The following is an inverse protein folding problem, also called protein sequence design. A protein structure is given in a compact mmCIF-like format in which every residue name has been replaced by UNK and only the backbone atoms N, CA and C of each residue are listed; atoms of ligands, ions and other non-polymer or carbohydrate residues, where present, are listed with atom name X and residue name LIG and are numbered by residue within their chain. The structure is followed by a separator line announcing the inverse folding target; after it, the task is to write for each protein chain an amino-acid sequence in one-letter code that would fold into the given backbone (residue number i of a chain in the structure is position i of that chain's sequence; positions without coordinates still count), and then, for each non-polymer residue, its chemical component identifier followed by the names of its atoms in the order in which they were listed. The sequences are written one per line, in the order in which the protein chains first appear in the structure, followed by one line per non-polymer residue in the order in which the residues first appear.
data_IF_371993315373
#
_entry.id   IF_371993315373
#
_cell.length_a   1.000
_cell.length_b   1.000
_cell.length_c   1.000
_cell.angle_alpha   90.00
_cell.angle_beta   90.00
_cell.angle_gamma   90.00
#
_symmetry.space_group_name_H-M   'P 1'
#
loop_
_entity.id
_entity.type
_entity.pdbx_description
1 polymer ?
#
# COMPACT_ATOMS: atom_id res chain seq x y z
N UNK A 1 34.07 7.87 9.09
CA UNK A 1 32.83 8.01 7.82
C UNK A 1 31.41 7.42 8.29
N UNK A 2 31.63 6.13 9.08
CA UNK A 2 30.47 5.38 9.35
C UNK A 2 29.27 5.94 10.61
N UNK A 3 29.39 7.11 11.06
CA UNK A 3 28.64 8.02 12.37
C UNK A 3 27.59 8.57 11.18
N UNK A 4 27.47 8.87 10.14
CA UNK A 4 26.98 9.86 9.67
C UNK A 4 25.47 8.78 9.30
N UNK A 5 25.23 8.10 8.56
CA UNK A 5 24.24 6.73 8.21
C UNK A 5 23.74 6.84 9.47
N UNK A 6 24.19 6.35 10.94
CA UNK A 6 23.61 6.21 12.54
C UNK A 6 23.03 7.21 12.53
N UNK A 7 23.51 8.56 12.84
CA UNK A 7 22.70 9.79 12.70
C UNK A 7 21.28 10.21 11.90
N UNK A 8 21.64 10.02 10.27
CA UNK A 8 20.33 10.13 10.09
C UNK A 8 19.41 8.93 10.34
N UNK A 9 19.80 7.99 10.48
CA UNK A 9 18.85 6.67 11.09
C UNK A 9 18.11 6.79 12.34
N UNK A 10 18.43 7.51 13.38
CA UNK A 10 18.39 8.02 14.64
C UNK A 10 17.25 9.29 14.73
N UNK A 11 17.45 10.11 13.43
CA UNK A 11 16.11 10.76 13.52
C UNK A 11 14.71 10.70 12.45
N UNK A 12 15.55 9.59 11.94
CA UNK A 12 14.00 8.68 11.10
C UNK A 12 13.39 7.92 12.11
N UNK A 13 13.99 7.03 12.89
CA UNK A 13 13.56 6.24 13.68
C UNK A 13 12.75 6.63 14.71
N UNK A 14 13.40 8.13 15.48
CA UNK A 14 12.75 8.75 16.10
C UNK A 14 11.26 9.75 15.71
N UNK A 15 11.44 9.85 14.34
CA UNK A 15 9.73 10.67 14.07
C UNK A 15 8.83 9.05 13.51
N UNK A 16 9.06 8.02 13.36
CA UNK A 16 8.33 7.15 12.96
C UNK A 16 7.81 6.11 14.60
N UNK A 17 8.17 6.19 15.58
CA UNK A 17 7.94 5.69 16.16
C UNK A 17 7.15 5.98 17.71
N UNK A 18 6.93 7.52 17.51
CA UNK A 18 5.82 8.14 18.22
C UNK A 18 4.23 8.30 17.20
N UNK A 19 4.32 7.62 15.92
CA UNK A 19 3.08 8.10 14.80
C UNK A 19 1.84 6.54 15.05
N UNK A 20 2.35 6.20 16.22
CA UNK A 20 1.28 4.48 15.88
C UNK A 20 0.75 4.56 17.53
N UNK A 21 1.34 5.13 18.25
CA UNK A 21 0.49 4.65 19.86
C UNK A 21 0.26 5.91 20.51
N UNK A 22 -0.12 6.99 20.12
CA UNK A 22 -1.13 8.41 21.16
C UNK A 22 -1.51 8.98 20.46
N UNK A 23 -3.11 8.70 19.72
CA UNK A 23 -4.18 9.75 19.96
C UNK A 23 -5.60 9.22 20.96
N UNK A 24 -5.54 8.82 21.95
CA UNK A 24 -6.74 8.60 22.45
C UNK A 24 -6.16 9.17 23.88
N UNK A 25 -6.57 10.38 24.17
CA UNK A 25 -6.56 11.02 25.69
C UNK A 25 -5.19 11.82 26.27
N UNK A 26 -5.47 12.69 26.43
CA UNK A 26 -6.01 13.68 27.31
C UNK A 26 -5.86 15.39 26.76
N UNK A 27 -6.86 16.06 26.87
CA UNK A 27 -7.14 17.55 27.33
C UNK A 27 -6.47 17.70 28.32
N UNK A 28 -5.38 18.76 28.83
CA UNK A 28 -5.55 20.08 29.13
C UNK A 28 -4.11 20.97 29.39
N UNK A 29 -4.71 22.47 28.77
CA UNK A 29 -4.47 23.76 29.37
C UNK A 29 -2.57 24.03 29.67
N UNK A 30 -2.55 24.65 28.45
CA UNK A 30 -1.22 25.40 28.94
C UNK A 30 -1.86 26.87 28.13
N UNK A 31 -1.84 27.83 29.06
CA UNK A 31 -2.18 29.14 29.08
C UNK A 31 -1.43 29.69 27.79
N UNK A 32 -2.50 30.77 27.76
CA UNK A 32 -3.25 32.08 27.05
C UNK A 32 -2.26 32.87 27.61
N UNK A 33 -0.59 33.72 27.35
CA UNK A 33 -0.53 34.77 27.11
C UNK A 33 -0.43 35.61 25.65
N UNK A 34 -1.20 37.15 25.65
CA UNK A 34 -1.58 36.90 23.91
C UNK A 34 0.02 38.10 23.51
N UNK A 35 0.27 37.59 22.55
CA UNK A 35 1.46 38.33 21.26
C UNK A 35 0.56 39.29 20.77
N UNK A 36 0.68 40.45 21.32
CA UNK A 36 0.48 41.88 20.44
C UNK A 36 -0.09 41.59 18.88
N UNK A 37 -1.22 41.66 18.66
CA UNK A 37 -2.02 42.29 17.27
C UNK A 37 -1.33 43.09 16.67
N UNK A 38 -0.05 43.63 16.52
CA UNK A 38 0.31 44.54 15.25
C UNK A 38 -0.51 43.80 13.81
N UNK A 39 -1.71 44.81 13.48
CA UNK A 39 -1.61 44.67 11.78
C UNK A 39 -0.55 44.84 10.96
N UNK A 40 0.08 44.03 11.00
CA UNK A 40 0.64 44.23 9.30
C UNK A 40 -0.52 44.58 7.96
N UNK A 41 -0.49 46.09 7.53
CA UNK A 41 -1.52 46.14 6.61
C UNK A 41 -0.17 45.15 5.34
N UNK A 42 -1.79 44.07 5.24
CA UNK A 42 -1.78 43.16 3.99
C UNK A 42 -1.16 43.71 2.97
N UNK A 43 0.04 43.77 2.35
CA UNK A 43 0.15 44.54 1.45
C UNK A 43 -0.90 44.18 -0.19
N UNK A 44 -1.17 44.61 -0.61
CA UNK A 44 -2.43 43.99 -1.11
C UNK A 44 -1.78 43.74 -2.84
N UNK A 45 -1.73 42.79 -3.13
CA UNK A 45 -1.24 42.28 -4.21
C UNK A 45 -1.20 43.03 -5.44
N UNK A 46 -0.14 42.70 -6.46
CA UNK A 46 0.43 43.65 -7.34
C UNK A 46 -0.20 42.45 -8.21
N UNK A 47 -1.55 42.92 -9.59
CA UNK A 47 -2.23 41.88 -10.13
C UNK A 47 -1.22 42.63 -11.42
N UNK A 48 -0.19 41.75 -12.33
CA UNK A 48 0.95 42.48 -13.21
C UNK A 48 1.36 43.53 -13.28
N UNK A 49 2.37 43.77 -14.53
CA UNK A 49 3.07 45.05 -14.27
C UNK A 49 2.31 46.46 -13.92
N UNK A 50 1.02 46.82 -13.90
CA UNK A 50 0.34 48.63 -14.34
C UNK A 50 -0.65 48.28 -13.81
N UNK A 51 -0.89 47.11 -12.85
CA UNK A 51 -2.65 46.74 -11.87
C UNK A 51 -2.81 46.73 -10.81
N UNK A 52 -2.35 48.04 -9.96
CA UNK A 52 -2.43 47.47 -8.39
C UNK A 52 -3.72 47.83 -7.79
N UNK A 53 -4.07 46.63 -7.15
CA UNK A 53 -5.30 46.76 -6.26
C UNK A 53 -5.30 46.94 -5.21
N UNK A 54 -6.24 47.89 -4.49
CA UNK A 54 -6.54 48.35 -2.75
C UNK A 54 -6.65 46.85 -2.55
N UNK A 55 -6.35 47.24 -1.11
CA UNK A 55 -6.67 46.18 0.08
C UNK A 55 -8.67 46.35 0.19
N UNK A 56 -9.08 47.34 -0.27
CA UNK A 56 -10.20 47.52 0.30
C UNK A 56 -11.08 46.87 -0.99
N UNK A 57 -10.58 46.80 -2.38
CA UNK A 57 -11.20 45.94 -3.12
C UNK A 57 -11.17 44.73 -3.20
N UNK A 58 -9.90 44.17 -2.64
CA UNK A 58 -9.51 42.29 -1.83
C UNK A 58 -10.57 42.50 -0.95
N UNK A 59 -10.91 42.64 0.17
CA UNK A 59 -12.22 42.38 0.97
C UNK A 59 -13.66 42.66 0.45
N UNK A 60 -13.68 43.49 -0.35
CA UNK A 60 -15.14 43.51 -1.65
C UNK A 60 -15.23 42.15 -2.42
N UNK A 61 -14.12 42.03 -2.84
CA UNK A 61 -13.79 40.38 -3.68
C UNK A 61 -14.44 39.28 -2.82
N UNK A 62 -14.07 39.31 -1.75
CA UNK A 62 -13.89 38.05 -0.55
C UNK A 62 -15.82 38.33 -0.61
N UNK A 63 -16.01 39.36 0.20
CA UNK A 63 -16.95 39.36 0.19
C UNK A 63 -18.36 39.08 -1.08
N UNK A 64 -18.07 39.10 -2.27
CA UNK A 64 -19.09 39.25 -3.19
C UNK A 64 -18.60 38.18 -4.05
N UNK A 65 -17.46 36.92 -3.72
CA UNK A 65 -17.82 36.04 -4.59
C UNK A 65 -18.59 34.56 -3.83
N UNK A 66 -19.17 34.26 -4.56
CA UNK A 66 -19.65 32.87 -4.53
C UNK A 66 -18.69 32.03 -3.54
N UNK A 67 -19.82 30.79 -2.50
CA UNK A 67 -18.92 30.06 -1.57
C UNK A 67 -19.86 28.28 -1.79
N UNK A 68 -18.46 27.86 -1.93
CA UNK A 68 -19.36 26.18 -1.49
C UNK A 68 -20.28 26.06 -0.62
N UNK A 69 -21.62 25.54 -0.67
CA UNK A 69 -22.40 24.93 0.66
C UNK A 69 -22.13 24.06 1.42
N UNK A 70 -21.37 23.34 0.37
CA UNK A 70 -21.14 21.46 0.75
C UNK A 70 -19.73 21.50 0.93
N UNK A 71 -19.19 20.51 1.54
CA UNK A 71 -17.81 20.16 1.19
C UNK A 71 -17.81 19.62 -0.13
N UNK A 72 -16.48 19.72 -0.64
CA UNK A 72 -16.50 19.27 -2.11
C UNK A 72 -15.06 18.11 -2.18
N UNK A 73 -15.20 17.12 -3.01
CA UNK A 73 -13.80 16.18 -3.24
C UNK A 73 -13.47 16.55 -4.58
N UNK A 74 -12.27 17.20 -4.73
CA UNK A 74 -11.40 17.29 -6.15
C UNK A 74 -10.39 15.99 -6.22
N UNK A 75 -9.99 15.34 -7.36
CA UNK A 75 -9.51 14.50 -7.44
C UNK A 75 -7.80 14.69 -8.65
N UNK A 76 -7.07 14.52 -7.80
CA UNK A 76 -5.84 15.01 -8.38
C UNK A 76 -4.61 14.15 -8.27
N UNK A 77 -4.20 13.04 -9.84
CA UNK A 77 -2.96 12.21 -10.25
C UNK A 77 -2.23 13.16 -10.26
N UNK A 78 -0.93 12.08 -9.78
CA UNK A 78 0.58 12.46 -9.51
C UNK A 78 1.43 11.45 -9.55
N UNK A 79 2.84 11.56 -9.57
CA UNK A 79 3.62 10.54 -9.18
C UNK A 79 3.29 10.01 -7.77
N UNK A 80 4.17 8.76 -7.27
CA UNK A 80 3.69 8.11 -5.94
C UNK A 80 4.26 8.89 -5.30
N UNK A 81 5.61 8.99 -5.40
CA UNK A 81 6.48 10.07 -4.61
C UNK A 81 5.99 11.47 -3.80
N UNK A 82 5.54 12.35 -4.92
CA UNK A 82 4.53 13.65 -4.73
C UNK A 82 3.28 12.99 -3.87
N UNK A 83 2.70 12.44 -4.40
CA UNK A 83 0.90 11.81 -4.07
C UNK A 83 1.60 11.54 -2.78
N UNK A 84 2.32 10.46 -2.38
CA UNK A 84 2.45 9.59 -1.09
C UNK A 84 2.48 10.53 0.48
N UNK A 85 3.67 11.63 -0.40
CA UNK A 85 4.24 12.98 0.62
C UNK A 85 2.91 13.96 0.77
N UNK A 86 2.23 14.11 -0.32
CA UNK A 86 0.73 15.21 0.29
C UNK A 86 0.54 14.71 1.03
N UNK A 87 0.05 13.09 0.27
CA UNK A 87 -1.18 12.45 1.79
C UNK A 87 -0.52 12.33 3.43
N UNK A 88 0.76 11.63 3.18
CA UNK A 88 1.53 11.96 4.99
C UNK A 88 1.84 13.26 5.69
N UNK A 89 1.89 13.98 4.49
CA UNK A 89 1.67 15.37 5.34
C UNK A 89 0.25 15.89 5.56
N UNK A 90 -0.90 15.54 4.88
CA UNK A 90 -2.42 16.05 5.03
C UNK A 90 -2.47 17.47 4.58
N UNK A 91 -1.41 18.26 3.60
CA UNK A 91 -1.61 19.34 3.45
C UNK A 91 -0.28 19.25 2.11
N UNK A 92 -0.63 20.69 0.98
CA UNK A 92 0.63 21.00 0.43
C UNK A 92 1.14 22.10 0.85
N UNK A 93 2.14 22.52 1.08
CA UNK A 93 2.77 24.00 2.13
C UNK A 93 2.47 25.04 0.72
N UNK A 94 3.00 26.29 1.30
CA UNK A 94 2.89 27.17 0.34
C UNK A 94 3.85 27.37 -0.84
N UNK A 95 5.03 27.16 -0.36
CA UNK A 95 6.22 27.15 -1.14
C UNK A 95 6.49 25.99 -2.58
N UNK A 96 5.44 24.91 -1.60
CA UNK A 96 5.01 23.87 -3.10
C UNK A 96 4.26 24.19 -4.02
N UNK A 97 3.10 25.24 -3.30
CA UNK A 97 2.18 25.50 -4.49
C UNK A 97 2.80 26.65 -5.45
N UNK A 98 3.73 27.65 -4.44
CA UNK A 98 4.15 28.56 -5.43
C UNK A 98 5.07 28.09 -6.96
N UNK A 99 5.97 26.85 -6.35
CA UNK A 99 6.57 26.25 -7.94
C UNK A 99 5.18 26.12 -8.82
N UNK A 100 3.93 25.37 -8.57
CA UNK A 100 3.42 24.97 -9.47
C UNK A 100 3.05 27.15 -10.02
N UNK A 101 2.49 27.68 -9.07
CA UNK A 101 1.83 28.81 -9.45
C UNK A 101 3.09 29.34 -10.14
N UNK A 102 4.12 29.01 -10.74
CA UNK A 102 5.40 29.57 -12.04
C UNK A 102 5.05 28.67 -13.42
N UNK A 103 4.61 29.20 -14.14
CA UNK A 103 4.12 28.85 -15.80
C UNK A 103 5.62 27.98 -16.27
N UNK A 104 5.07 26.95 -16.15
CA UNK A 104 5.84 25.76 -16.91
C UNK A 104 5.82 25.36 -18.69
N UNK A 105 5.13 26.11 -19.33
CA UNK A 105 4.94 26.18 -20.78
C UNK A 105 3.68 25.94 -21.22
N UNK A 106 3.31 25.01 -22.29
CA UNK A 106 2.45 24.76 -23.41
C UNK A 106 1.29 23.76 -22.26
N UNK A 107 1.61 23.05 -21.00
CA UNK A 107 0.78 22.45 -20.68
C UNK A 107 -0.43 22.54 -19.60
N UNK A 108 -0.13 23.97 -19.42
CA UNK A 108 -1.01 24.57 -18.67
C UNK A 108 -2.31 25.95 -19.22
N UNK A 109 -2.88 24.95 -19.52
CA UNK A 109 -3.95 26.35 -20.72
C UNK A 109 -4.60 27.10 -20.25
N UNK A 110 -4.94 26.82 -19.05
CA UNK A 110 -5.70 27.63 -17.92
C UNK A 110 -4.81 28.49 -17.36
N UNK A 111 -3.30 28.57 -17.18
CA UNK A 111 -2.54 29.72 -16.43
C UNK A 111 -1.84 28.24 -15.27
N UNK A 112 -0.98 29.02 -14.61
CA UNK A 112 -0.29 27.90 -13.46
C UNK A 112 -1.14 28.20 -12.15
N UNK A 113 -1.22 26.97 -11.22
CA UNK A 113 -1.46 26.33 -10.36
C UNK A 113 -1.68 24.93 -10.49
N UNK A 114 -2.28 24.29 -9.25
CA UNK A 114 -2.89 23.64 -8.68
C UNK A 114 -4.03 22.73 -9.54
N UNK A 115 -3.81 22.23 -10.36
CA UNK A 115 -5.44 21.57 -11.46
C UNK A 115 -5.74 19.97 -10.20
N UNK A 116 -7.38 20.16 -10.23
CA UNK A 116 -7.99 19.60 -9.61
C UNK A 116 -9.36 18.69 -10.41
N UNK A 117 -9.56 18.06 -10.29
CA UNK A 117 -10.90 17.41 -10.74
C UNK A 117 -12.18 16.81 -10.15
N UNK A 118 -13.24 17.01 -10.43
CA UNK A 118 -14.72 16.62 -9.82
C UNK A 118 -14.81 15.38 -10.23
N UNK A 119 -14.34 14.94 -11.40
CA UNK A 119 -14.19 13.41 -12.02
C UNK A 119 -13.03 12.48 -11.32
N UNK A 120 -12.60 11.46 -10.76
CA UNK A 120 -11.85 10.14 -10.63
C UNK A 120 -11.17 9.82 -11.35
N UNK A 121 -11.48 9.89 -12.69
CA UNK A 121 -10.54 9.08 -13.92
C UNK A 121 -10.34 10.30 -14.68
N UNK A 122 -10.90 12.07 -14.57
CA UNK A 122 -10.06 13.19 -15.55
C UNK A 122 -8.97 13.34 -15.22
N UNK A 123 -7.94 13.17 -14.42
CA UNK A 123 -6.94 13.61 -14.21
C UNK A 123 -5.69 12.50 -14.26
N UNK A 124 -6.32 11.07 -14.89
CA UNK A 124 -5.47 10.12 -14.42
C UNK A 124 -4.63 9.76 -15.04
N UNK A 125 -4.36 10.49 -16.64
CA UNK A 125 -3.44 10.51 -17.31
C UNK A 125 -1.99 11.33 -17.19
N UNK A 126 -2.06 12.17 -15.76
CA UNK A 126 -1.37 13.00 -14.79
C UNK A 126 -0.68 11.83 -14.32
N UNK A 127 -0.33 11.05 -13.37
CA UNK A 127 0.25 9.90 -13.44
C UNK A 127 -0.66 8.71 -12.71
N UNK A 128 -0.19 8.44 -11.57
CA UNK A 128 -0.74 6.79 -10.52
C UNK A 128 -0.81 6.59 -9.49
N UNK A 129 -0.53 7.65 -8.96
CA UNK A 129 -1.53 8.08 -7.22
C UNK A 129 -2.43 9.08 -7.89
N UNK A 130 -3.22 9.01 -6.87
CA UNK A 130 -4.25 9.81 -6.90
C UNK A 130 -4.67 10.11 -5.29
N UNK A 131 -4.45 11.54 -5.78
CA UNK A 131 -4.75 11.96 -4.18
C UNK A 131 -6.03 12.60 -4.09
N UNK A 132 -6.65 12.99 -2.93
CA UNK A 132 -8.07 13.77 -2.93
C UNK A 132 -7.76 15.67 -1.90
N UNK A 133 -7.86 16.34 -2.91
CA UNK A 133 -8.38 17.67 -1.91
C UNK A 133 -9.83 17.49 -1.24
N UNK A 134 -10.02 17.92 0.24
CA UNK A 134 -10.96 18.17 0.79
C UNK A 134 -11.36 19.66 0.80
N UNK A 135 -12.14 20.27 0.52
CA UNK A 135 -12.29 21.41 0.49
C UNK A 135 -13.92 21.71 1.26
N UNK A 136 -13.53 22.48 2.25
CA UNK A 136 -14.75 22.58 3.58
C UNK A 136 -16.32 23.54 3.12
N UNK A 137 -17.23 23.68 3.43
CA UNK A 137 -18.00 24.56 2.83
C UNK A 137 -17.29 25.83 3.43
N UNK A 138 -17.88 26.85 2.58
CA UNK A 138 -17.96 27.74 2.55
C UNK A 138 -16.25 28.91 1.93
N UNK A 139 -15.60 27.78 1.24
CA UNK A 139 -14.36 27.81 0.44
C UNK A 139 -14.94 29.25 -0.67
N UNK A 140 -14.40 30.09 -1.03
CA UNK A 140 -14.78 30.77 -2.44
C UNK A 140 -14.46 30.14 -3.60
N UNK A 141 -15.33 30.81 -4.33
CA UNK A 141 -15.48 30.01 -6.03
C UNK A 141 -15.40 31.17 -6.84
N UNK A 142 -13.91 31.38 -7.59
CA UNK A 142 -14.15 32.62 -8.46
C UNK A 142 -15.18 32.71 -9.29
N UNK A 143 -15.53 33.96 -9.72
CA UNK A 143 -16.46 34.57 -10.45
C UNK A 143 -16.11 35.50 -11.69
N UNK A 144 -15.91 35.27 -13.13
CA UNK A 144 -15.56 36.30 -13.46
C UNK A 144 -16.24 37.69 -13.72
N UNK A 145 -17.96 37.53 -13.13
CA UNK A 145 -18.34 38.73 -13.67
C UNK A 145 -18.42 39.72 -12.10
N UNK A 146 -18.32 38.84 -11.01
CA UNK A 146 -18.04 39.59 -9.56
C UNK A 146 -16.61 40.03 -9.56
N UNK A 147 -15.64 39.72 -10.53
CA UNK A 147 -14.31 40.17 -10.40
C UNK A 147 -14.44 41.36 -11.01
N UNK A 148 -14.56 41.21 -12.17
CA UNK A 148 -15.39 42.16 -13.74
C UNK A 148 -15.60 43.60 -12.76
N UNK A 149 -17.03 43.22 -11.99
CA UNK A 149 -17.42 44.33 -10.68
C UNK A 149 -16.70 45.32 -10.21
N UNK A 150 -16.31 44.40 -9.28
CA UNK A 150 -15.56 44.93 -8.14
C UNK A 150 -13.83 46.02 -8.78
N UNK A 151 -13.25 44.99 -10.16
CA UNK A 151 -12.42 46.05 -10.79
C UNK A 151 -12.07 46.45 -11.44
N UNK A 152 -13.69 46.48 -12.16
CA UNK A 152 -13.97 47.02 -13.42
C UNK A 152 -13.40 47.14 -14.75
N UNK A 153 -12.60 45.73 -14.97
CA UNK A 153 -12.33 45.04 -16.12
C UNK A 153 -12.14 43.50 -15.64
N UNK A 154 -12.09 42.74 -17.01
CA UNK A 154 -11.92 41.24 -16.67
C UNK A 154 -10.29 41.15 -16.59
N UNK A 155 -9.79 40.03 -15.29
CA UNK A 155 -8.42 39.63 -15.42
C UNK A 155 -7.96 38.95 -16.27
N UNK A 156 -6.66 38.62 -16.98
CA UNK A 156 -5.99 37.65 -17.36
C UNK A 156 -5.70 36.43 -16.59
N UNK A 157 -5.30 35.26 -17.33
CA UNK A 157 -5.06 34.49 -16.10
C UNK A 157 -3.59 34.41 -15.14
N UNK A 158 -2.48 35.04 -16.20
CA UNK A 158 -1.66 35.58 -15.08
C UNK A 158 -1.92 36.46 -13.30
N UNK A 159 -2.58 37.53 -13.73
CA UNK A 159 -3.78 38.40 -12.92
C UNK A 159 -4.20 37.58 -12.47
N UNK A 160 -5.11 36.64 -12.67
CA UNK A 160 -5.42 35.52 -11.42
C UNK A 160 -4.92 34.22 -11.05
N UNK A 161 -3.54 34.36 -11.45
CA UNK A 161 -3.31 33.42 -10.70
C UNK A 161 -1.99 34.63 -9.22
N UNK A 162 -1.82 35.96 -9.86
CA UNK A 162 -1.39 36.19 -8.64
C UNK A 162 -2.45 36.37 -7.54
N UNK A 163 -3.76 36.95 -8.10
CA UNK A 163 -4.73 37.22 -7.08
C UNK A 163 -5.24 36.39 -6.42
N UNK A 164 -5.07 34.81 -6.73
CA UNK A 164 -5.19 33.44 -6.23
C UNK A 164 -4.36 33.67 -5.13
N UNK A 165 -2.60 33.54 -5.40
CA UNK A 165 -1.90 33.58 -4.14
C UNK A 165 -2.02 34.11 -2.82
N UNK A 166 -3.06 35.40 -3.31
CA UNK A 166 -3.70 36.09 -1.99
C UNK A 166 -4.77 36.09 -0.98
N UNK A 167 -6.24 34.88 -2.45
CA UNK A 167 -7.09 34.75 -2.55
C UNK A 167 -7.10 33.59 -2.21
N UNK A 168 -7.46 32.94 -1.23
CA UNK A 168 -7.61 30.98 -1.12
C UNK A 168 -9.19 31.38 -1.95
N UNK A 169 -9.57 30.94 -3.39
CA UNK A 169 -10.44 30.69 -4.12
C UNK A 169 -10.39 29.58 -4.96
N UNK A 170 -10.74 29.13 -5.14
CA UNK A 170 -11.11 27.81 -6.07
C UNK A 170 -11.98 28.55 -7.73
N UNK A 171 -11.53 28.24 -9.01
CA UNK A 171 -11.73 28.34 -10.25
C UNK A 171 -12.31 27.73 -11.12
N UNK A 172 -13.33 27.47 -11.40
CA UNK A 172 -13.88 25.95 -12.21
C UNK A 172 -13.61 26.91 -13.55
N UNK A 173 -13.17 25.99 -14.39
CA UNK A 173 -12.60 25.68 -15.83
C UNK A 173 -13.70 24.99 -16.63
N UNK A 174 -14.40 24.28 -16.38
CA UNK A 174 -15.26 23.48 -17.36
C UNK A 174 -15.81 22.48 -16.41
N UNK A 175 -16.91 22.74 -15.45
CA UNK A 175 -17.35 21.93 -14.26
C UNK A 175 -17.04 20.80 -13.91
N UNK A 176 -15.79 20.38 -14.24
CA UNK A 176 -14.83 18.87 -13.97
C UNK A 176 -13.39 19.50 -13.57
N UNK A 177 -12.79 20.16 -14.70
CA UNK A 177 -11.87 20.80 -13.95
C UNK A 177 -11.82 22.23 -13.12
N UNK A 178 -10.80 21.99 -12.33
CA UNK A 178 -10.53 23.08 -11.09
C UNK A 178 -9.16 23.30 -11.11
N UNK A 179 -8.98 24.94 -10.59
CA UNK A 179 -7.50 25.45 -9.91
C UNK A 179 -7.61 25.90 -8.80
N UNK A 180 -6.44 25.76 -8.42
CA UNK A 180 -6.25 27.00 -6.93
C UNK A 180 -4.97 26.97 -6.62
N UNK A 181 -4.62 28.06 -6.15
CA UNK A 181 -3.45 29.08 -6.53
C UNK A 181 -2.79 29.25 -4.80
N UNK A 182 -3.56 28.86 -3.90
CA UNK A 182 -3.63 29.01 -2.44
C UNK A 182 -3.31 27.27 -1.51
N UNK A 183 -2.08 27.38 -0.57
CA UNK A 183 -2.37 26.24 -0.07
C UNK A 183 -3.24 26.24 1.26
N UNK A 184 -3.97 27.33 1.61
CA UNK A 184 -5.23 27.08 2.54
C UNK A 184 -6.32 25.90 1.32
N UNK A 185 -6.52 26.13 0.26
CA UNK A 185 -7.31 25.11 -0.56
C UNK A 185 -6.91 24.05 -0.02
N UNK A 186 -5.42 23.43 0.04
CA UNK A 186 -4.65 22.20 -0.11
C UNK A 186 -4.17 21.44 1.07
N UNK A 187 -4.96 22.32 2.33
CA UNK A 187 -5.14 22.32 3.87
C UNK A 187 -5.88 20.57 4.17
N UNK A 188 -6.18 19.79 3.74
CA UNK A 188 -6.95 18.63 3.88
C UNK A 188 -6.51 17.62 2.10
N UNK A 189 -5.47 16.77 2.36
CA UNK A 189 -4.96 16.04 1.83
C UNK A 189 -5.01 14.53 1.62
N UNK A 190 -6.05 13.49 1.59
CA UNK A 190 -5.90 12.43 1.38
C UNK A 190 -5.72 11.34 0.17
N UNK A 191 -5.81 9.90 0.61
CA UNK A 191 -5.85 8.94 -0.35
C UNK A 191 -6.83 8.99 -1.07
N UNK A 192 -6.90 9.15 -2.71
CA UNK A 192 -7.78 9.10 -3.52
C UNK A 192 -8.56 7.21 -3.46
N UNK A 193 -8.25 6.26 -3.02
CA UNK A 193 -8.77 5.10 -2.96
C UNK A 193 -9.93 4.61 -2.18
N UNK A 194 -9.91 5.68 -0.82
CA UNK A 194 -10.97 5.73 -0.02
C UNK A 194 -12.14 6.13 -1.01
N UNK A 195 -11.88 6.86 -1.85
CA UNK A 195 -13.10 7.29 -2.46
C UNK A 195 -13.25 6.75 -4.15
N UNK A 196 -12.54 5.46 -4.22
CA UNK A 196 -12.81 4.73 -5.43
C UNK A 196 -12.16 5.22 -6.42
N UNK A 197 -11.05 5.65 -6.34
CA UNK A 197 -10.09 6.31 -7.15
C UNK A 197 -8.70 5.83 -6.84
N UNK A 198 -9.06 4.15 -6.99
CA UNK A 198 -7.65 3.25 -6.36
C UNK A 198 -6.11 3.58 -7.37
N UNK A 199 -5.77 4.25 -6.34
CA UNK A 199 -3.96 4.40 -7.23
C UNK A 199 -3.91 3.02 -8.16
N UNK A 200 -3.02 3.70 -9.26
CA UNK A 200 -2.39 2.51 -10.30
C UNK A 200 -1.55 2.12 -9.24
N UNK A 201 -1.05 2.51 -8.52
CA UNK A 201 0.23 2.12 -7.17
C UNK A 201 -0.35 1.20 -6.08
N UNK A 202 -1.00 -0.02 -6.81
CA UNK A 202 -0.98 -1.28 -6.31
C UNK A 202 0.49 -1.44 -7.46
N UNK A 203 0.99 -0.54 -8.26
CA UNK A 203 1.97 -0.76 -8.81
C UNK A 203 2.89 -0.10 -8.35
N UNK A 204 2.90 0.47 -7.04
CA UNK A 204 4.00 0.95 -6.09
C UNK A 204 4.76 0.23 -5.34
N UNK A 205 4.23 -0.92 -5.68
CA UNK A 205 5.00 -2.69 -5.58
C UNK A 205 5.69 -2.80 -6.87
N UNK A 206 5.63 -1.70 -7.89
CA UNK A 206 6.89 -2.03 -8.70
C UNK A 206 8.18 -2.22 -8.19
N UNK A 207 8.34 -3.12 -7.39
CA UNK A 207 9.76 -3.55 -6.65
C UNK A 207 10.78 -3.27 -7.63
N UNK A 208 10.75 -3.26 -8.61
CA UNK A 208 11.66 -3.49 -10.09
C UNK A 208 12.35 -2.18 -10.13
N UNK A 209 10.99 -1.01 -10.07
CA UNK A 209 11.53 0.45 -10.15
C UNK A 209 12.42 1.06 -9.46
N UNK A 210 11.48 0.81 -7.76
CA UNK A 210 12.33 0.76 -6.61
C UNK A 210 13.90 0.23 -6.63
N UNK A 211 13.98 -1.23 -6.42
CA UNK A 211 14.94 -1.57 -7.36
C UNK A 211 16.10 -0.95 -8.05
N UNK A 212 16.31 -0.81 -8.95
CA UNK A 212 16.28 0.28 -9.91
C UNK A 212 17.12 1.38 -9.21
N UNK A 213 16.04 2.24 -9.08
CA UNK A 213 16.08 3.36 -8.06
C UNK A 213 17.59 3.65 -7.18
N UNK A 214 17.41 2.33 -6.14
CA UNK A 214 18.42 2.15 -5.26
C UNK A 214 19.67 1.65 -6.11
N UNK A 215 19.67 0.63 -7.12
CA UNK A 215 21.16 0.49 -7.82
C UNK A 215 21.50 1.63 -8.41
N UNK A 216 20.86 2.30 -9.24
CA UNK A 216 21.67 4.09 -9.46
C UNK A 216 22.05 4.63 -8.58
N UNK A 217 21.69 4.80 -7.31
CA UNK A 217 22.09 5.38 -6.55
C UNK A 217 23.34 4.88 -5.80
N UNK A 218 24.07 3.50 -6.44
CA UNK A 218 25.04 3.02 -5.87
C UNK A 218 26.52 3.27 -5.93
N UNK A 219 26.81 4.41 -7.13
CA UNK A 219 27.93 4.79 -7.28
C UNK A 219 27.92 6.11 -6.00
N UNK A 220 27.39 6.34 -5.59
CA UNK A 220 27.45 7.85 -4.58
C UNK A 220 27.41 7.04 -3.07
N UNK A 221 27.67 5.67 -2.69
CA UNK A 221 27.66 5.25 -1.08
C UNK A 221 26.99 4.19 -0.97
N UNK A 222 27.90 3.14 -0.09
CA UNK A 222 27.54 1.90 0.68
C UNK A 222 26.10 2.02 1.18
N UNK A 223 25.52 3.03 1.69
CA UNK A 223 23.93 2.79 1.63
C UNK A 223 23.10 2.19 0.88
N UNK A 224 23.21 2.16 -0.63
CA UNK A 224 22.73 1.42 -1.76
C UNK A 224 22.45 0.32 -1.69
N UNK A 225 23.86 -0.74 -0.91
CA UNK A 225 23.84 -1.79 -1.01
C UNK A 225 23.16 -2.99 0.31
N UNK A 226 23.25 -1.61 1.38
CA UNK A 226 22.29 -1.76 2.89
C UNK A 226 20.44 -1.71 2.09
N UNK A 227 20.18 -0.34 1.87
CA UNK A 227 18.72 -0.64 1.26
C UNK A 227 18.24 -1.51 0.37
N UNK A 228 19.46 -2.12 -0.93
CA UNK A 228 18.85 -2.71 -1.36
C UNK A 228 18.77 -4.60 -0.48
N UNK A 229 19.83 -4.67 0.14
CA UNK A 229 19.31 -6.11 1.01
C UNK A 229 18.11 -5.72 2.30
N UNK A 230 18.32 -4.42 2.66
CA UNK A 230 17.02 -3.87 3.70
C UNK A 230 15.73 -4.44 2.63
N UNK A 231 15.41 -3.60 1.60
CA UNK A 231 13.86 -3.98 0.16
C UNK A 231 14.01 -5.51 0.58
N UNK A 232 14.76 -6.26 0.70
CA UNK A 232 14.64 -7.57 0.48
C UNK A 232 14.57 -7.98 1.51
N UNK A 233 14.74 -7.78 2.52
CA UNK A 233 14.46 -8.36 4.01
C UNK A 233 13.02 -8.02 4.32
N UNK A 234 12.54 -6.59 4.04
CA UNK A 234 10.85 -6.40 4.31
C UNK A 234 10.12 -7.64 3.42
N UNK A 235 10.52 -8.25 2.39
CA UNK A 235 9.62 -9.08 2.03
C UNK A 235 10.35 -10.70 2.52
N UNK A 236 10.95 -10.91 2.65
CA UNK A 236 11.68 -11.81 3.70
C UNK A 236 10.35 -12.05 4.92
N UNK A 237 10.42 -10.94 5.51
CA UNK A 237 10.31 -11.40 7.18
C UNK A 237 8.39 -10.59 7.05
N UNK A 238 8.04 -11.39 8.18
CA UNK A 238 6.73 -10.43 8.46
C UNK A 238 7.41 -9.12 9.71
N UNK A 239 6.27 -8.37 9.59
CA UNK A 239 6.49 -7.17 9.77
C UNK A 239 7.01 -6.71 11.35
N UNK A 240 6.61 -7.78 11.82
CA UNK A 240 7.47 -7.81 13.66
C UNK A 240 8.60 -8.37 13.67
N UNK A 241 8.83 -9.20 12.61
CA UNK A 241 10.30 -9.71 12.74
C UNK A 241 11.00 -9.01 12.25
N UNK A 242 10.53 -8.27 11.10
CA UNK A 242 11.65 -6.95 10.34
C UNK A 242 11.73 -6.23 11.72
N UNK A 243 10.78 -5.21 12.15
CA UNK A 243 10.82 -4.45 13.32
C UNK A 243 11.78 -4.86 14.70
N UNK A 244 12.22 -6.07 14.91
CA UNK A 244 12.71 -7.13 15.92
C UNK A 244 14.15 -6.53 15.23
N UNK A 245 14.69 -7.39 14.00
CA UNK A 245 15.78 -7.05 13.34
C UNK A 245 16.63 -6.10 13.40
N UNK A 246 15.81 -4.66 12.86
CA UNK A 246 15.98 -3.57 12.93
C UNK A 246 16.57 -2.80 14.01
N UNK A 247 15.94 -3.37 15.48
CA UNK A 247 16.28 -2.89 16.73
C UNK A 247 17.11 -3.65 17.45
N UNK A 248 17.80 -4.84 17.15
CA UNK A 248 18.73 -5.79 17.58
C UNK A 248 19.86 -5.55 16.93
N UNK A 249 19.86 -5.73 15.39
CA UNK A 249 20.81 -5.75 15.08
C UNK A 249 21.23 -4.35 13.42
N UNK A 250 21.04 -3.06 13.57
CA UNK A 250 20.39 -2.47 12.97
C UNK A 250 21.23 -2.00 11.65
N UNK A 251 22.38 -2.53 11.94
CA UNK A 251 23.51 -1.98 10.83
C UNK A 251 23.72 -3.20 10.09
N UNK A 252 23.15 -4.67 10.30
CA UNK A 252 22.97 -5.96 9.41
C UNK A 252 21.72 -6.62 10.43
N UNK A 253 20.27 -6.21 9.94
CA UNK A 253 19.49 -6.97 10.60
C UNK A 253 19.19 -8.19 9.45
N UNK A 254 19.37 -8.73 8.81
CA UNK A 254 19.13 -9.74 7.87
C UNK A 254 20.18 -10.90 8.49
N UNK A 255 21.21 -10.57 9.40
CA UNK A 255 22.14 -11.41 10.15
C UNK A 255 20.89 -11.90 11.57
N UNK A 256 20.34 -11.53 11.63
CA UNK A 256 18.93 -12.12 12.80
C UNK A 256 18.40 -13.49 12.72
N UNK A 257 18.39 -13.56 11.19
CA UNK A 257 17.12 -14.58 10.85
C UNK A 257 17.86 -15.30 9.38
N UNK A 258 18.46 -16.62 9.99
CA UNK A 258 18.81 -17.87 8.55
C UNK A 258 19.55 -16.73 7.74
N UNK A 259 21.17 -16.32 8.28
CA UNK A 259 21.63 -15.68 6.87
C UNK A 259 21.58 -16.05 5.44
N UNK A 260 21.81 -17.41 5.80
CA UNK A 260 22.35 -18.07 4.26
C UNK A 260 20.62 -18.16 3.74
N UNK A 261 19.65 -18.35 4.19
CA UNK A 261 18.81 -18.34 3.53
C UNK A 261 17.70 -17.45 3.10
N UNK A 262 18.37 -15.80 3.88
CA UNK A 262 18.13 -14.87 3.33
C UNK A 262 19.10 -14.57 1.79
N UNK A 263 20.08 -14.58 1.45
CA UNK A 263 20.88 -14.41 0.52
C UNK A 263 20.34 -15.13 -0.29
N UNK A 264 20.16 -16.81 0.05
CA UNK A 264 19.01 -17.36 -1.39
C UNK A 264 18.07 -16.10 -1.97
N UNK A 265 17.15 -16.14 -0.98
CA UNK A 265 16.19 -15.16 -1.20
C UNK A 265 15.77 -13.97 -2.19
N UNK A 266 17.24 -12.85 -1.39
CA UNK A 266 17.44 -11.85 -2.20
C UNK A 266 17.91 -12.17 -3.85
N UNK A 267 18.94 -13.34 -3.35
CA UNK A 267 18.92 -14.01 -5.55
C UNK A 267 18.16 -14.48 -6.06
N UNK A 268 16.60 -15.09 -5.66
CA UNK A 268 16.15 -15.35 -6.27
C UNK A 268 14.84 -14.15 -6.62
N UNK A 269 14.61 -13.27 -5.83
CA UNK A 269 13.85 -12.13 -5.79
C UNK A 269 14.57 -11.60 -6.82
N UNK A 270 15.78 -10.85 -6.83
CA UNK A 270 16.49 -10.52 -7.80
C UNK A 270 16.53 -10.98 -9.01
N UNK A 271 15.96 -12.15 -8.95
CA UNK A 271 16.08 -13.25 -10.97
C UNK A 271 14.72 -12.64 -11.52
N UNK A 272 13.56 -12.95 -10.01
CA UNK A 272 12.28 -12.82 -10.86
C UNK A 272 11.72 -11.64 -10.28
N UNK A 273 12.72 -10.65 -10.27
CA UNK A 273 12.33 -8.75 -10.62
C UNK A 273 13.27 -8.67 -12.04
N UNK A 274 14.30 -9.33 -12.35
CA UNK A 274 14.65 -8.68 -13.44
C UNK A 274 13.84 -9.54 -14.96
N UNK A 275 12.95 -8.37 -15.42
CA UNK A 275 12.54 -9.12 -16.78
C UNK A 275 13.26 -9.55 -17.82
N UNK A 276 13.00 -10.62 -18.49
CA UNK A 276 13.16 -10.32 -20.00
C UNK A 276 13.25 -9.21 -20.66
N UNK A 277 14.07 -8.93 -21.73
CA UNK A 277 14.16 -7.53 -22.32
C UNK A 277 12.64 -7.23 -23.23
N UNK A 278 12.10 -8.10 -23.34
CA UNK A 278 10.65 -8.56 -24.18
C UNK A 278 9.62 -9.06 -23.61
N UNK A 279 9.79 -8.94 -22.08
CA UNK A 279 8.82 -9.78 -21.40
C UNK A 279 7.63 -8.91 -21.64
N UNK A 280 6.47 -8.77 -21.98
CA UNK A 280 4.98 -8.54 -21.97
C UNK A 280 4.41 -8.36 -20.18
N UNK A 281 3.91 -7.20 -19.93
CA UNK A 281 3.18 -7.19 -18.44
C UNK A 281 1.98 -8.20 -19.01
N UNK A 282 2.19 -9.14 -18.39
CA UNK A 282 0.97 -10.13 -17.74
C UNK A 282 0.05 -9.37 -17.21
N UNK A 283 -1.32 -9.11 -17.17
CA UNK A 283 -2.27 -8.23 -16.38
C UNK A 283 -2.99 -9.80 -15.73
N UNK A 284 -2.72 -11.01 -16.53
CA UNK A 284 -3.73 -12.28 -15.71
C UNK A 284 -2.99 -13.30 -15.42
N UNK A 285 -3.70 -14.25 -14.53
CA UNK A 285 -2.24 -15.50 -14.28
C UNK A 285 -2.98 -16.44 -15.46
N UNK A 286 -1.77 -16.88 -15.84
CA UNK A 286 -1.32 -17.90 -17.21
C UNK A 286 -1.89 -16.92 -18.68
N UNK A 287 -1.03 -17.45 -19.70
CA UNK A 287 -0.81 -16.71 -20.77
C UNK A 287 -2.06 -17.19 -21.45
N UNK A 288 -2.80 -16.02 -22.90
CA UNK A 288 -3.45 -16.65 -23.31
C UNK A 288 -2.94 -17.61 -24.30
N UNK A 289 -4.64 -18.53 -23.82
CA UNK A 289 -4.10 -20.21 -24.91
C UNK A 289 -3.17 -21.38 -24.51
N UNK A 290 -3.11 -21.25 -23.25
CA UNK A 290 -2.87 -22.11 -22.29
C UNK A 290 -3.72 -23.12 -21.62
N UNK A 291 -3.66 -23.93 -21.93
CA UNK A 291 -5.01 -25.23 -20.94
C UNK A 291 -4.41 -24.98 -19.82
N UNK A 292 -5.84 -24.91 -19.20
CA UNK A 292 -6.05 -24.23 -17.49
C UNK A 292 -5.40 -25.64 -16.88
N UNK A 293 -6.04 -26.89 -17.48
CA UNK A 293 -4.91 -28.26 -16.51
C UNK A 293 -3.65 -27.68 -16.64
N UNK A 294 -3.54 -28.31 -17.85
CA UNK A 294 -1.70 -27.97 -18.07
C UNK A 294 -0.98 -27.05 -17.60
N UNK A 295 -1.46 -25.55 -17.29
CA UNK A 295 -1.00 -24.64 -16.36
C UNK A 295 -0.80 -25.20 -14.59
N UNK A 296 -2.20 -25.48 -14.77
CA UNK A 296 -2.49 -25.70 -13.63
C UNK A 296 -1.11 -26.45 -12.64
N UNK A 297 -1.36 -28.05 -13.52
CA UNK A 297 -0.33 -28.73 -12.99
C UNK A 297 0.92 -28.50 -13.07
N UNK A 298 1.86 -27.09 -14.25
CA UNK A 298 3.07 -27.16 -14.27
C UNK A 298 3.31 -26.12 -12.68
N UNK A 299 2.07 -25.25 -12.56
CA UNK A 299 2.70 -24.55 -11.40
C UNK A 299 3.01 -25.20 -10.00
N UNK A 300 1.89 -26.52 -10.10
CA UNK A 300 2.37 -27.33 -8.49
C UNK A 300 3.20 -28.36 -8.91
N UNK A 301 3.38 -29.20 -9.99
CA UNK A 301 4.64 -30.25 -10.29
C UNK A 301 6.15 -29.52 -10.48
N UNK A 302 6.35 -28.59 -11.33
CA UNK A 302 7.13 -27.54 -11.41
C UNK A 302 7.29 -26.18 -10.82
N UNK A 303 6.81 -25.07 -10.76
CA UNK A 303 7.36 -23.71 -10.42
C UNK A 303 7.01 -23.54 -9.38
N UNK A 304 5.92 -24.11 -8.66
CA UNK A 304 6.13 -23.83 -7.06
C UNK A 304 7.35 -24.81 -6.41
N UNK A 305 7.65 -25.54 -6.60
CA UNK A 305 8.60 -26.54 -5.85
C UNK A 305 10.37 -25.66 -6.48
N UNK A 306 10.12 -25.49 -7.62
CA UNK A 306 11.51 -24.68 -8.45
C UNK A 306 12.29 -23.91 -7.05
N UNK A 307 11.02 -22.76 -6.67
CA UNK A 307 10.73 -21.57 -5.41
C UNK A 307 11.42 -22.26 -4.27
N UNK A 308 11.10 -23.19 -3.74
CA UNK A 308 11.50 -23.68 -2.82
C UNK A 308 12.84 -24.50 -2.95
N UNK A 309 13.13 -25.51 -4.02
CA UNK A 309 14.50 -25.81 -4.27
C UNK A 309 15.24 -24.80 -4.29
N UNK A 310 15.09 -23.67 -5.08
CA UNK A 310 15.73 -22.40 -5.04
C UNK A 310 16.45 -21.86 -3.46
N UNK A 311 15.06 -21.67 -2.64
CA UNK A 311 15.64 -21.23 -1.54
C UNK A 311 16.53 -21.75 -0.24
N UNK A 312 16.61 -23.51 -0.54
CA UNK A 312 16.72 -24.41 0.20
C UNK A 312 17.80 -24.75 -0.33
N UNK A 313 18.39 -24.39 -1.45
CA UNK A 313 19.51 -24.94 -2.51
C UNK A 313 19.43 -26.80 -2.58
N UNK A 314 17.98 -27.24 -2.82
CA UNK A 314 17.82 -28.76 -2.92
C UNK A 314 17.21 -28.68 -4.32
N UNK A 315 17.34 -30.19 -4.48
CA UNK A 315 16.21 -31.16 -5.53
C UNK A 315 15.57 -31.36 -5.84
N UNK A 316 14.71 -31.88 -4.31
CA UNK A 316 13.65 -32.74 -3.63
C UNK A 316 13.23 -32.30 -3.08
N UNK A 317 12.37 -30.79 -3.25
CA UNK A 317 11.40 -29.71 -2.48
C UNK A 317 10.01 -30.93 -2.51
N UNK A 318 9.76 -31.30 -1.07
CA UNK A 318 8.45 -32.18 -1.25
C UNK A 318 7.36 -30.99 -0.47
N UNK A 319 6.19 -30.99 -0.48
CA UNK A 319 5.13 -30.82 0.17
C UNK A 319 4.88 -31.29 1.39
N UNK A 320 4.47 -30.47 2.53
CA UNK A 320 4.65 -30.73 3.55
C UNK A 320 3.69 -32.28 3.90
N UNK A 321 4.36 -33.20 4.67
CA UNK A 321 3.23 -34.53 5.11
C UNK A 321 3.15 -34.42 6.45
N UNK A 322 3.16 -33.35 7.09
CA UNK A 322 2.35 -33.20 8.22
C UNK A 322 1.40 -31.98 8.70
N UNK A 323 0.28 -32.29 9.62
CA UNK A 323 -0.50 -30.77 10.00
C UNK A 323 0.24 -30.11 10.70
N UNK A 324 0.31 -28.36 10.57
CA UNK A 324 0.42 -27.22 11.45
C UNK A 324 -0.32 -26.68 12.06
N UNK A 325 0.01 -26.21 12.93
CA UNK A 325 -0.77 -25.59 14.06
C UNK A 325 -0.46 -24.39 14.32
N UNK A 326 -1.53 -23.32 14.33
CA UNK A 326 -0.90 -22.29 14.35
C UNK A 326 -1.65 -21.61 15.63
N UNK A 327 -0.79 -21.21 17.13
CA UNK A 327 -1.60 -21.04 18.65
C UNK A 327 0.07 -20.61 19.11
N UNK A 328 1.00 -20.60 18.86
CA UNK A 328 2.03 -20.49 19.70
C UNK A 328 2.65 -21.36 20.76
N UNK A 329 3.29 -21.41 21.62
CA UNK A 329 4.10 -22.39 22.32
C UNK A 329 3.71 -22.28 23.49
N UNK A 330 2.75 -21.39 24.44
CA UNK A 330 2.60 -21.24 25.43
C UNK A 330 1.62 -22.65 26.00
N UNK A 331 1.03 -22.32 27.53
CA UNK A 331 0.17 -23.12 27.93
C UNK A 331 -1.32 -23.11 27.49
N UNK A 332 -2.11 -23.43 27.03
CA UNK A 332 -2.90 -23.25 26.02
C UNK A 332 -3.25 -23.59 24.43
N UNK A 333 -1.76 -23.16 24.58
CA UNK A 333 -1.43 -22.60 22.40
C UNK A 333 -2.45 -21.98 21.92
N UNK A 334 -2.84 -20.85 21.93
CA UNK A 334 -3.10 -20.25 21.55
C UNK A 334 -2.95 -18.51 21.36
N UNK A 335 -3.64 -17.79 20.54
CA UNK A 335 -2.95 -16.43 20.68
C UNK A 335 -4.32 -15.53 20.93
N UNK A 336 -4.10 -14.45 21.51
CA UNK A 336 -5.39 -13.57 21.64
C UNK A 336 -5.37 -12.75 20.17
N UNK A 337 -6.84 -12.74 19.79
CA UNK A 337 -7.17 -11.92 18.70
C UNK A 337 -8.52 -10.72 18.88
N UNK A 338 -8.56 -9.95 18.35
CA UNK A 338 -9.79 -9.31 18.01
C UNK A 338 -11.05 -9.93 17.39
N UNK A 339 -12.18 -9.66 17.55
CA UNK A 339 -13.40 -10.14 16.59
C UNK A 339 -13.16 -10.12 15.67
N UNK A 340 -12.93 -9.03 14.68
CA UNK A 340 -12.62 -8.89 13.25
C UNK A 340 -11.35 -10.11 12.52
N UNK A 341 -10.45 -10.47 13.54
CA UNK A 341 -9.24 -11.01 13.27
C UNK A 341 -9.97 -12.41 13.38
N UNK A 342 -10.74 -13.00 14.47
CA UNK A 342 -11.38 -13.88 14.63
C UNK A 342 -12.91 -14.07 13.36
N UNK A 343 -13.27 -12.97 13.24
CA UNK A 343 -14.22 -13.27 11.84
C UNK A 343 -13.40 -13.55 10.41
N UNK A 344 -12.22 -12.69 10.41
CA UNK A 344 -11.76 -13.25 8.85
C UNK A 344 -11.29 -14.79 9.21
N UNK A 345 -10.66 -15.73 10.21
CA UNK A 345 -10.20 -16.55 10.13
C UNK A 345 -11.15 -17.56 10.39
N UNK A 346 -12.25 -17.32 10.71
CA UNK A 346 -13.68 -18.48 10.82
C UNK A 346 -14.18 -18.28 9.09
N UNK A 347 -14.03 -17.22 8.34
CA UNK A 347 -14.62 -16.85 6.99
C UNK A 347 -13.21 -17.76 6.27
N UNK A 348 -11.98 -18.27 6.47
CA UNK A 348 -11.45 -19.11 5.80
C UNK A 348 -11.58 -20.15 5.76
N UNK A 349 -11.68 -20.92 4.74
CA UNK A 349 -12.77 -22.28 4.03
C UNK A 349 -11.45 -23.54 4.58
N UNK A 350 -9.97 -23.34 4.16
CA UNK A 350 -9.24 -23.61 4.49
C UNK A 350 -8.88 -24.10 5.87
N UNK A 351 -9.03 -23.45 7.05
CA UNK A 351 -8.87 -23.08 8.14
C UNK A 351 -9.53 -24.12 8.85
N UNK A 352 -9.26 -24.99 10.00
CA UNK A 352 -9.59 -25.35 11.35
C UNK A 352 -9.29 -24.65 12.68
N UNK A 353 -10.91 -23.59 12.70
CA UNK A 353 -10.51 -22.53 13.79
C UNK A 353 -11.18 -22.76 15.31
N UNK A 354 -10.08 -23.38 16.19
CA UNK A 354 -10.38 -22.95 17.41
C UNK A 354 -10.34 -21.76 18.49
N UNK A 355 -11.54 -21.57 18.79
CA UNK A 355 -11.42 -20.37 19.68
C UNK A 355 -12.50 -20.39 21.16
N UNK A 356 -12.29 -19.05 21.95
CA UNK A 356 -12.63 -18.90 23.64
C UNK A 356 -12.53 -17.84 23.80
N UNK A 357 -13.67 -16.95 24.77
CA UNK A 357 -13.42 -15.70 24.89
C UNK A 357 -12.35 -15.65 26.00
N UNK A 358 -11.16 -14.64 25.65
CA UNK A 358 -10.51 -14.31 27.15
C UNK A 358 -10.76 -13.70 27.98
N UNK A 359 -10.22 -14.75 29.26
CA UNK A 359 -10.63 -14.48 30.51
C UNK A 359 -10.81 -13.01 30.88
N UNK A 360 -9.87 -11.83 30.33
CA UNK A 360 -9.72 -10.59 30.71
C UNK A 360 -10.19 -9.99 30.08
N UNK A 361 -11.16 -10.56 29.20
CA UNK A 361 -12.02 -9.38 27.91
C UNK A 361 -12.07 -8.71 27.34
N UNK A 362 -10.55 -8.97 27.01
CA UNK A 362 -9.99 -8.28 26.05
C UNK A 362 -9.69 -8.59 24.22
N UNK A 363 -10.64 -9.58 23.91
CA UNK A 363 -10.82 -10.50 22.65
C UNK A 363 -10.81 -11.88 22.91
N UNK A 364 -10.42 -12.68 21.74
CA UNK A 364 -10.49 -14.46 21.98
C UNK A 364 -9.11 -14.74 21.97
N UNK A 365 -9.29 -16.33 22.52
CA UNK A 365 -7.68 -17.30 22.89
C UNK A 365 -7.95 -18.07 20.96
N UNK A 366 -7.17 -17.89 20.45
CA UNK A 366 -7.54 -18.33 18.87
C UNK A 366 -6.35 -19.43 18.94
N UNK A 367 -6.62 -20.77 18.21
CA UNK A 367 -5.96 -21.71 17.48
C UNK A 367 -6.24 -21.78 16.20
N UNK A 368 -5.76 -22.66 15.19
CA UNK A 368 -6.06 -22.69 13.90
C UNK A 368 -5.13 -23.52 13.50
N UNK A 369 -5.78 -24.81 12.85
CA UNK A 369 -4.90 -25.68 12.17
C UNK A 369 -5.25 -25.96 10.29
N UNK A 370 -3.97 -25.76 9.59
CA UNK A 370 -3.68 -26.17 8.33
C UNK A 370 -3.85 -27.30 7.78
N UNK A 371 -4.53 -27.06 6.42
CA UNK A 371 -4.85 -28.52 5.23
C UNK A 371 -4.39 -29.42 6.10
N UNK A 372 -5.07 -30.74 6.12
CA UNK A 372 -4.61 -31.92 6.99
C UNK A 372 -5.39 -33.11 7.04
N UNK A 373 -5.16 -34.60 7.16
CA UNK A 373 -5.08 -35.34 6.45
C UNK A 373 -6.13 -35.44 7.94
N UNK A 374 -6.37 -35.31 8.91
CA UNK A 374 -7.23 -35.67 10.34
C UNK A 374 -8.20 -34.84 10.67
N UNK A 375 -8.65 -33.26 9.43
CA UNK A 375 -9.51 -32.79 9.17
C UNK A 375 -9.91 -32.57 8.12
N UNK A 376 -9.75 -33.11 7.05
CA UNK A 376 -10.11 -33.22 5.57
C UNK A 376 -11.73 -33.30 5.38
N UNK A 377 -12.52 -34.28 6.11
CA UNK A 377 -13.97 -33.59 5.81
C UNK A 377 -14.17 -32.74 5.65
N UNK A 378 -14.02 -31.37 6.36
CA UNK A 378 -14.05 -29.92 5.83
C UNK A 378 -13.81 -29.26 5.07
N UNK A 379 -12.76 -29.98 4.77
CA UNK A 379 -11.80 -29.63 2.72
C UNK A 379 -13.06 -30.33 1.79
N UNK A 380 -13.81 -31.22 1.67
CA UNK A 380 -15.01 -31.60 0.80
C UNK A 380 -15.27 -30.49 -0.22
N UNK A 381 -15.39 -29.32 0.22
CA UNK A 381 -16.02 -28.31 -0.88
C UNK A 381 -14.75 -27.80 -1.68
N UNK A 382 -13.52 -27.71 -1.18
CA UNK A 382 -12.05 -27.61 -1.60
C UNK A 382 -11.33 -28.35 -2.80
N UNK A 383 -11.64 -29.79 -2.25
CA UNK A 383 -11.33 -30.87 -3.24
C UNK A 383 -11.43 -31.47 -4.33
N UNK A 384 -11.07 -31.82 -4.99
CA UNK A 384 -11.48 -33.10 -6.21
C UNK A 384 -11.84 -33.74 -5.79
N UNK A 385 -13.54 -34.73 -6.47
CA UNK A 385 -14.17 -36.17 -6.00
C UNK A 385 -13.45 -37.15 -5.30
N UNK A 386 -12.14 -37.39 -6.71
CA UNK A 386 -11.58 -38.75 -6.75
C UNK A 386 -10.36 -38.46 -5.36
N UNK A 387 -9.92 -37.09 -5.26
CA UNK A 387 -9.35 -37.04 -3.98
C UNK A 387 -9.58 -37.41 -2.91
N UNK A 388 -10.95 -36.70 -2.74
CA UNK A 388 -11.98 -36.87 -1.58
C UNK A 388 -12.18 -38.19 -1.34
N UNK A 389 -12.87 -39.00 -2.11
CA UNK A 389 -13.20 -40.16 -1.90
C UNK A 389 -11.97 -41.20 -2.02
N UNK A 390 -10.65 -41.22 -2.23
CA UNK A 390 -9.40 -42.19 -2.08
C UNK A 390 -9.25 -41.46 -0.34
N UNK A 391 -9.29 -40.43 0.15
CA UNK A 391 -9.27 -39.87 1.25
C UNK A 391 -9.92 -41.17 2.23
N UNK A 392 -11.21 -40.78 2.02
CA UNK A 392 -12.42 -41.91 2.73
C UNK A 392 -12.38 -43.55 2.88
N UNK A 393 -11.03 -43.69 1.93
CA UNK A 393 -11.11 -44.93 1.70
C UNK A 393 -10.17 -45.76 3.01
N UNK A 394 -9.21 -44.52 4.11
CA UNK A 394 -8.98 -45.03 4.85
C UNK A 394 -9.19 -44.43 6.49
N UNK A 395 -9.00 -45.57 7.24
CA UNK A 395 -9.61 -45.14 8.78
C UNK A 395 -8.11 -44.71 9.80
N UNK A 396 -8.85 -43.82 10.63
CA UNK A 396 -8.02 -43.18 11.82
C UNK A 396 -6.85 -44.61 12.05
N UNK A 397 -6.99 -45.74 12.46
CA UNK A 397 -6.54 -46.66 13.10
C UNK A 397 -5.37 -46.78 12.02
N UNK A 398 -5.48 -46.90 10.74
CA UNK A 398 -4.38 -47.10 9.52
C UNK A 398 -3.28 -45.82 9.62
N UNK A 399 -3.78 -44.33 10.23
CA UNK A 399 -3.21 -43.30 10.04
C UNK A 399 -2.41 -43.18 11.25
N UNK A 400 -3.53 -43.72 12.23
CA UNK A 400 -2.21 -43.71 13.80
C UNK A 400 -1.09 -44.79 13.80
N UNK A 401 -1.00 -45.60 12.93
CA UNK A 401 -0.08 -47.06 12.38
C UNK A 401 0.87 -46.67 11.28
N UNK A 402 1.02 -46.16 10.94
CA UNK A 402 1.60 -45.73 9.03
C UNK A 402 2.07 -43.77 9.01
N UNK A 403 2.71 -43.84 9.25
CA UNK A 403 3.43 -42.17 9.18
C UNK A 403 3.90 -41.84 7.78
N UNK A 404 3.83 -43.31 7.00
CA UNK A 404 4.17 -42.53 5.69
C UNK A 404 3.43 -42.34 4.12
N UNK A 405 2.33 -43.47 5.62
CA UNK A 405 0.98 -42.80 4.28
C UNK A 405 0.25 -41.72 4.80
N UNK A 406 0.34 -41.20 5.99
CA UNK A 406 -0.14 -40.15 6.69
C UNK A 406 0.76 -39.08 5.59
N UNK A 407 2.12 -38.60 5.50
CA UNK A 407 3.17 -37.95 4.62
C UNK A 407 2.50 -38.01 3.82
N UNK A 408 2.21 -39.07 2.37
CA UNK A 408 1.80 -39.15 1.52
C UNK A 408 0.29 -38.58 1.17
N UNK A 409 -0.53 -38.34 2.16
CA UNK A 409 -1.40 -38.08 2.27
C UNK A 409 -2.12 -36.64 2.01
N UNK A 410 -1.19 -36.07 3.17
CA UNK A 410 -1.26 -34.90 3.84
C UNK A 410 -0.62 -34.02 2.26
N UNK A 411 0.10 -35.02 1.77
CA UNK A 411 1.20 -34.00 0.36
C UNK A 411 0.29 -34.62 -0.60
N UNK A 412 -0.75 -35.44 -1.49
CA UNK A 412 -1.93 -35.41 -1.73
C UNK A 412 -3.43 -34.06 -1.54
N UNK A 413 -3.17 -34.12 -0.12
CA UNK A 413 -4.57 -33.03 -0.29
C UNK A 413 -3.70 -31.39 -0.50
N UNK A 414 -2.76 -30.94 -0.50
CA UNK A 414 -1.96 -30.00 -0.70
C UNK A 414 -1.85 -30.02 -2.24
N UNK A 415 -1.39 -30.74 -2.67
CA UNK A 415 -1.28 -30.87 -4.32
C UNK A 415 -2.96 -30.54 -4.95
N UNK A 416 -3.66 -31.35 -4.65
CA UNK A 416 -5.22 -31.08 -5.14
C UNK A 416 -5.58 -29.48 -4.86
N UNK A 417 -5.50 -28.86 -3.45
CA UNK A 417 -6.10 -27.69 -2.96
C UNK A 417 -4.87 -26.70 -4.15
N UNK A 418 -3.67 -26.97 -4.50
CA UNK A 418 -3.44 -26.12 -4.92
C UNK A 418 -3.84 -25.83 -6.43
N UNK A 419 -3.37 -27.55 -7.42
CA UNK A 419 -4.50 -27.60 -8.24
C UNK A 419 -5.52 -26.51 -8.62
N UNK A 420 -6.58 -26.96 -7.45
CA UNK A 420 -7.95 -25.79 -7.78
C UNK A 420 -7.78 -24.78 -7.53
N UNK A 421 -6.67 -24.43 -6.76
CA UNK A 421 -6.62 -22.30 -6.18
C UNK A 421 -5.92 -22.28 -7.80
N UNK A 422 -5.16 -22.86 -8.82
CA UNK A 422 -4.36 -22.24 -9.62
C UNK A 422 -5.84 -22.66 -10.61
N UNK A 423 -6.01 -23.79 -10.89
CA UNK A 423 -7.61 -23.78 -12.16
C UNK A 423 -8.35 -22.54 -11.56
N UNK A 424 -8.77 -22.62 -10.57
CA UNK A 424 -9.78 -21.28 -9.86
C UNK A 424 -8.73 -19.57 -10.67
N UNK A 425 -8.06 -19.20 -10.67
CA UNK A 425 -7.03 -18.11 -10.67
C UNK A 425 -6.79 -17.97 -12.37
N UNK A 426 -7.01 -18.92 -13.09
CA UNK A 426 -6.37 -19.05 -14.25
C UNK A 426 -7.36 -18.31 -15.40
N UNK A 427 -6.66 -17.00 -16.40
CA UNK A 427 -7.39 -16.30 -17.00
C UNK A 427 -8.02 -15.16 -16.35
N UNK A 428 -8.18 -15.21 -14.91
CA UNK A 428 -8.08 -13.84 -14.04
C UNK A 428 -7.29 -12.68 -13.94
N UNK A 429 -7.65 -11.30 -13.70
CA UNK A 429 -6.80 -10.33 -13.60
C UNK A 429 -6.07 -10.78 -12.54
N UNK A 430 -4.75 -10.28 -12.14
CA UNK A 430 -3.50 -10.39 -10.68
C UNK A 430 -4.29 -9.78 -9.83
N UNK A 431 -5.07 -10.86 -8.95
CA UNK A 431 -5.33 -10.44 -7.69
C UNK A 431 -3.94 -11.17 -6.41
N UNK A 432 -3.04 -10.05 -6.60
CA UNK A 432 -1.80 -10.61 -5.09
C UNK A 432 -2.59 -10.80 -4.21
N UNK A 433 -3.88 -9.95 -3.47
CA UNK A 433 -3.97 -10.31 -1.57
C UNK A 433 -4.63 -11.41 -2.10
N UNK A 434 -6.02 -11.46 -2.71
CA UNK A 434 -6.60 -12.93 -2.54
C UNK A 434 -5.59 -14.13 -3.09
N UNK A 435 -4.71 -14.44 -4.16
CA UNK A 435 -3.79 -15.29 -3.78
C UNK A 435 -2.99 -15.68 -2.59
N UNK A 436 -1.90 -14.45 -2.06
CA UNK A 436 -1.59 -14.74 -0.54
C UNK A 436 -2.34 -15.13 0.19
N UNK A 437 -3.77 -15.00 0.25
CA UNK A 437 -4.11 -15.49 1.46
C UNK A 437 -4.78 -16.95 1.43
N UNK A 438 -5.00 -17.02 0.22
CA UNK A 438 -5.59 -18.75 -0.39
C UNK A 438 -4.15 -19.61 -0.08
N UNK A 439 -2.77 -19.17 -1.34
CA UNK A 439 -2.14 -19.99 -0.90
C UNK A 439 -1.17 -20.05 0.77
N UNK A 440 -1.58 -18.92 1.56
CA UNK A 440 -0.79 -18.93 3.04
C UNK A 440 -1.79 -19.84 3.65
N UNK A 441 -3.14 -19.82 3.13
CA UNK A 441 -4.14 -20.89 4.13
C UNK A 441 -3.86 -22.32 3.77
N UNK A 442 -3.26 -22.74 2.57
CA UNK A 442 -2.87 -23.99 2.17
C UNK A 442 -1.44 -24.43 2.69
N UNK A 443 -0.75 -23.37 3.01
CA UNK A 443 0.33 -23.62 3.51
C UNK A 443 1.62 -24.64 3.11
N UNK A 444 1.60 -24.69 1.86
CA UNK A 444 2.26 -26.10 1.24
C UNK A 444 3.41 -26.48 1.72
N UNK A 445 4.80 -25.75 2.40
CA UNK A 445 5.55 -25.77 2.89
C UNK A 445 5.81 -25.82 4.29
N UNK A 446 7.28 -25.98 5.24
CA UNK A 446 7.39 -25.63 6.01
C UNK A 446 8.45 -24.33 6.37
N UNK A 447 8.36 -23.52 5.27
CA UNK A 447 8.80 -23.06 4.81
C UNK A 447 9.09 -21.08 5.74
N UNK A 448 8.61 -21.17 6.89
CA UNK A 448 8.78 -20.42 8.13
C UNK A 448 8.49 -18.83 7.21
N UNK A 449 6.83 -18.55 7.89
CA UNK A 449 6.24 -18.04 7.73
C UNK A 449 5.72 -17.20 5.88
N UNK A 450 5.63 -18.01 5.21
CA UNK A 450 5.35 -17.76 3.64
C UNK A 450 6.12 -17.50 2.96
N UNK A 451 7.44 -17.80 2.73
CA UNK A 451 8.69 -17.15 2.24
C UNK A 451 8.19 -17.66 0.70
N UNK A 452 7.69 -18.76 0.19
CA UNK A 452 7.74 -19.17 -0.88
C UNK A 452 6.50 -18.58 -1.97
N UNK A 453 5.55 -18.13 -0.89
CA UNK A 453 4.19 -17.48 -1.46
C UNK A 453 4.30 -15.97 -1.72
N UNK A 454 5.57 -15.01 -0.87
CA UNK A 454 5.59 -13.80 -1.47
C UNK A 454 6.80 -13.65 -2.70
N UNK A 455 7.98 -14.92 -2.94
CA UNK A 455 8.57 -15.17 -4.12
C UNK A 455 7.74 -15.38 -5.13
N UNK A 456 6.99 -16.63 -5.58
CA UNK A 456 5.60 -16.68 -6.18
C UNK A 456 5.16 -15.53 -6.71
N UNK A 457 5.07 -14.05 -6.00
CA UNK A 457 4.42 -13.55 -6.87
C UNK A 457 5.23 -12.31 -7.41
N UNK A 458 6.60 -12.38 -7.44
CA UNK A 458 7.74 -11.44 -8.19
C UNK A 458 7.99 -11.99 -9.60
#
# INVERSE_FOLDING_TARGET
MHKSAVQFMKTFLTALSPLLFAATLSLSAVLIQPESARAQAAIAPQLGQDFHVTHEKIEELKRSLPKTTEAKIFYHWTSPEVGMRWMMQGHINQGEVDFYNTPTGKLQSYGAGIYMATSKTSSEGFGDFCVVFKMEPGTLVYNDEVATKVFGRRLNNDEMTELGKSVPFIRDLNSDWHITHNSANLSHVEYGGVYGADAKIFKATDQLSLLKAIRAAKPFGDSANYLESFFHLMHYMDGISLQRAIRVAPENPWSQFEPHLFENFKKLNEAALTPAPNARRSYYWGADGQDQEAWADAQVVKEVPAILNGLYETHNAAYRGHGIRAGGTNAGATFLGSPQELAALLANPYLSVQHKPDPSGHGFLISYEYPSIHDYKRLKPLLSADVYEWLESFSPATLAHDKALESRLNQRIIEDLLRNLFREIHGKPIDPADFLQKFVSIHPFSDGNGRTSRLYLQ
#
